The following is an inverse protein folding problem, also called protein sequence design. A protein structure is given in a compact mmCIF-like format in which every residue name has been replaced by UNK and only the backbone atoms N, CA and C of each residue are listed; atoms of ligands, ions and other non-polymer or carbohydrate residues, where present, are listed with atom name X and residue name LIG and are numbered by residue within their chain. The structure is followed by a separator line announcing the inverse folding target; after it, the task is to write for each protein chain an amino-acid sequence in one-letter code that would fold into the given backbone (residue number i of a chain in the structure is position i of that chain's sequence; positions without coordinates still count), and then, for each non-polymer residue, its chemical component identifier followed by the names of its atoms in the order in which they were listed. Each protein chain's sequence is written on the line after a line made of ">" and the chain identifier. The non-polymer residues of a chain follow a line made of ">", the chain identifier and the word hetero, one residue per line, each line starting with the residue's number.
data_IF_027126760451
#
_entry.id   IF_027126760451
#
_cell.length_a   1.000
_cell.length_b   1.000
_cell.length_c   1.000
_cell.angle_alpha   90.00
_cell.angle_beta   90.00
_cell.angle_gamma   90.00
#
_symmetry.space_group_name_H-M   'P 1'
#
loop_
_entity.id
_entity.type
_entity.pdbx_description
1 polymer ?
#
# COMPACT_ATOMS: atom_id res chain seq x y z
N UNK A 1 -68.02 -27.05 -13.31
CA UNK A 1 -68.27 -25.57 -13.71
C UNK A 1 -67.45 -25.33 -12.63
N UNK A 2 -66.18 -25.07 -12.86
CA UNK A 2 -65.66 -24.05 -13.78
C UNK A 2 -66.10 -22.45 -12.82
N UNK A 3 -64.84 -22.26 -11.78
CA UNK A 3 -64.63 -21.24 -11.47
C UNK A 3 -63.12 -21.40 -11.18
N UNK A 4 -62.34 -21.32 -12.36
CA UNK A 4 -61.04 -19.87 -12.35
C UNK A 4 -60.39 -20.01 -11.03
N UNK A 5 -59.45 -20.61 -11.24
CA UNK A 5 -57.61 -19.52 -11.79
C UNK A 5 -58.10 -17.89 -11.14
N UNK A 6 -56.99 -17.74 -10.37
CA UNK A 6 -56.83 -16.90 -9.73
C UNK A 6 -56.06 -16.78 -8.30
N UNK A 7 -54.77 -15.75 -8.81
CA UNK A 7 -53.90 -15.55 -7.39
C UNK A 7 -53.22 -17.42 -6.41
N UNK A 8 -52.27 -17.36 -7.12
CA UNK A 8 -50.92 -17.50 -6.46
C UNK A 8 -50.28 -16.95 -7.77
N UNK A 9 -49.97 -15.20 -8.07
CA UNK A 9 -48.81 -14.85 -8.83
C UNK A 9 -48.64 -13.17 -8.64
N UNK A 10 -48.67 -12.76 -7.06
CA UNK A 10 -48.50 -11.21 -6.48
C UNK A 10 -47.61 -11.37 -5.39
N UNK A 11 -46.67 -12.22 -5.46
CA UNK A 11 -45.26 -12.24 -4.51
C UNK A 11 -44.11 -12.34 -5.14
N UNK A 12 -44.19 -12.15 -6.31
CA UNK A 12 -42.49 -12.33 -7.35
C UNK A 12 -42.08 -10.89 -7.56
N UNK A 13 -42.66 -10.07 -7.12
CA UNK A 13 -42.24 -8.66 -8.05
C UNK A 13 -41.12 -7.45 -7.11
N UNK A 14 -41.06 -7.95 -5.96
CA UNK A 14 -40.69 -6.79 -4.85
C UNK A 14 -39.01 -7.30 -4.64
N UNK A 15 -38.26 -7.86 -5.18
CA UNK A 15 -36.63 -7.92 -5.36
C UNK A 15 -35.97 -7.33 -6.45
N UNK A 16 -36.78 -6.62 -7.65
CA UNK A 16 -35.70 -5.53 -8.30
C UNK A 16 -35.40 -4.34 -8.29
N UNK A 17 -34.99 -3.74 -6.65
CA UNK A 17 -34.52 -2.11 -6.40
C UNK A 17 -33.31 -1.87 -6.09
N UNK A 18 -32.58 -3.07 -6.00
CA UNK A 18 -30.95 -3.15 -5.76
C UNK A 18 -30.23 -2.16 -7.13
N UNK A 19 -30.26 -1.59 -6.70
CA UNK A 19 -28.99 -0.31 -8.15
C UNK A 19 -28.25 -0.42 -7.11
N UNK A 20 -26.76 -0.49 -8.00
CA UNK A 20 -25.24 -0.45 -7.13
C UNK A 20 -25.25 0.62 -6.93
N UNK A 21 -24.88 1.80 -5.72
CA UNK A 21 -24.49 3.14 -6.38
C UNK A 21 -23.57 3.28 -6.90
N UNK A 22 -24.14 4.54 -8.04
CA UNK A 22 -23.07 5.25 -8.66
C UNK A 22 -22.11 6.21 -8.27
N UNK A 23 -20.85 5.30 -8.06
CA UNK A 23 -19.30 5.66 -7.54
C UNK A 23 -19.25 7.06 -8.57
N UNK A 24 -19.70 8.24 -8.05
CA UNK A 24 -19.60 9.13 -8.50
C UNK A 24 -18.21 10.06 -8.02
N UNK A 25 -16.93 9.51 -8.33
CA UNK A 25 -14.95 9.59 -7.59
C UNK A 25 -14.67 10.75 -8.42
N UNK A 26 -15.04 11.80 -7.74
CA UNK A 26 -14.37 12.96 -7.73
C UNK A 26 -14.43 13.07 -6.74
N UNK A 27 -13.28 11.74 -5.92
CA UNK A 27 -12.72 11.95 -4.88
C UNK A 27 -11.21 12.81 -4.81
N UNK A 28 -11.12 13.90 -3.94
CA UNK A 28 -10.09 15.09 -4.04
C UNK A 28 -8.51 14.13 -4.27
N UNK A 29 -8.47 13.99 -5.30
CA UNK A 29 -6.67 13.56 -5.21
C UNK A 29 -5.73 14.39 -4.33
N UNK A 30 -6.15 13.29 -2.86
CA UNK A 30 -5.26 13.83 -2.04
C UNK A 30 -3.41 13.63 -2.45
N UNK A 31 -2.65 14.87 -2.01
CA UNK A 31 -0.89 14.86 -2.92
C UNK A 31 -0.51 14.38 -1.65
N UNK A 32 -0.60 12.53 -1.43
CA UNK A 32 -0.30 11.78 -0.69
C UNK A 32 1.36 11.91 -0.78
N UNK A 33 2.01 11.51 -0.25
CA UNK A 33 3.41 11.66 -0.60
C UNK A 33 3.84 10.26 -1.04
N UNK A 34 4.30 10.76 -2.69
CA UNK A 34 4.18 9.70 -3.75
C UNK A 34 5.37 8.42 -2.41
N UNK A 35 5.23 7.15 -2.55
CA UNK A 35 5.82 6.04 -1.82
C UNK A 35 7.00 6.34 -2.30
N UNK A 36 7.77 6.09 -1.62
CA UNK A 36 9.50 6.39 -1.37
C UNK A 36 10.07 4.61 -1.98
N UNK A 37 9.14 4.04 -2.18
CA UNK A 37 9.48 2.54 -3.27
C UNK A 37 9.50 1.66 -2.12
N UNK A 38 9.88 1.81 -0.97
CA UNK A 38 10.02 0.80 0.02
C UNK A 38 9.49 -0.42 0.48
N UNK A 39 8.39 -0.65 -0.23
CA UNK A 39 7.35 -1.82 -0.56
C UNK A 39 7.91 -3.03 -1.44
N UNK A 40 8.92 -2.29 -2.55
CA UNK A 40 9.25 -3.02 -3.65
C UNK A 40 10.46 -3.17 -3.13
N UNK A 41 11.11 -2.59 -2.05
CA UNK A 41 12.40 -3.44 -1.64
C UNK A 41 12.73 -4.17 -0.25
N UNK A 42 11.37 -4.44 0.21
CA UNK A 42 11.58 -5.03 1.52
C UNK A 42 11.96 -6.46 1.18
N UNK A 43 12.44 -6.82 0.21
CA UNK A 43 13.55 -8.49 -0.18
C UNK A 43 14.54 -8.50 0.49
N UNK A 44 15.30 -7.01 0.39
CA UNK A 44 16.24 -6.85 0.98
C UNK A 44 16.92 -7.03 2.36
N UNK A 45 15.61 -6.95 3.32
CA UNK A 45 15.93 -7.12 4.76
C UNK A 45 16.22 -8.44 4.56
N UNK A 46 17.58 -8.65 5.70
CA UNK A 46 18.79 -9.80 6.01
C UNK A 46 19.37 -9.81 5.01
N UNK A 47 19.41 -9.31 4.22
CA UNK A 47 20.61 -9.64 3.37
C UNK A 47 21.58 -8.52 3.57
N UNK A 48 22.77 -9.01 3.46
CA UNK A 48 24.34 -8.84 3.40
C UNK A 48 24.41 -7.04 3.05
N UNK A 49 24.94 -6.21 3.36
CA UNK A 49 25.27 -4.79 2.80
C UNK A 49 25.84 -4.68 1.48
N UNK A 50 26.29 -5.73 0.98
CA UNK A 50 26.83 -5.33 -0.06
C UNK A 50 25.79 -5.86 -1.58
N UNK A 51 24.65 -6.35 -1.20
CA UNK A 51 23.33 -6.22 -1.79
C UNK A 51 22.84 -4.76 -2.07
N UNK A 52 23.08 -3.98 -1.18
CA UNK A 52 22.76 -2.48 -1.56
C UNK A 52 23.96 -1.85 -2.11
N UNK A 53 24.90 -2.12 -2.21
CA UNK A 53 26.43 -1.63 -2.71
C UNK A 53 26.27 -1.95 -4.17
N UNK A 54 25.67 -2.83 -4.36
CA UNK A 54 25.66 -3.35 -5.80
C UNK A 54 24.47 -2.55 -6.61
N UNK A 55 23.86 -1.68 -6.09
CA UNK A 55 22.47 -0.91 -6.70
C UNK A 55 21.93 0.61 -6.83
N UNK A 56 22.19 0.61 -7.59
CA UNK A 56 21.42 2.48 -7.66
C UNK A 56 20.14 2.74 -6.75
N UNK A 57 19.87 3.93 -6.26
CA UNK A 57 18.84 4.21 -5.80
C UNK A 57 18.06 5.37 -6.25
N UNK A 58 16.69 5.52 -5.82
CA UNK A 58 16.01 7.02 -6.24
C UNK A 58 16.94 8.00 -5.60
N UNK A 59 17.48 9.05 -5.85
CA UNK A 59 17.93 10.16 -5.75
C UNK A 59 17.65 10.48 -4.33
N UNK A 60 18.32 11.10 -3.22
CA UNK A 60 17.97 11.15 -1.52
C UNK A 60 18.06 9.43 -0.57
N UNK A 61 17.94 8.71 -1.19
CA UNK A 61 18.04 7.07 -0.61
C UNK A 61 19.28 7.57 0.58
N UNK A 62 18.71 7.22 1.64
CA UNK A 62 19.91 7.32 2.56
C UNK A 62 19.76 5.85 3.40
N UNK A 63 21.04 5.36 3.39
CA UNK A 63 21.67 3.95 3.65
C UNK A 63 22.26 4.64 5.24
N UNK A 64 22.05 4.01 6.54
CA UNK A 64 22.30 4.08 7.98
C UNK A 64 23.27 2.96 8.18
N UNK A 65 24.44 3.18 8.77
CA UNK A 65 25.06 1.94 9.62
C UNK A 65 24.44 1.89 10.65
N UNK A 66 24.84 0.76 11.59
CA UNK A 66 24.83 0.61 12.99
C UNK A 66 25.04 1.47 13.79
N UNK A 67 26.30 2.36 13.52
CA UNK A 67 26.31 3.34 14.71
C UNK A 67 26.64 4.77 14.30
N UNK A 68 25.73 4.86 13.06
CA UNK A 68 25.84 6.63 12.11
C UNK A 68 24.59 7.26 13.37
N UNK A 69 25.07 8.19 13.65
CA UNK A 69 24.13 9.52 14.47
C UNK A 69 23.43 10.00 13.09
N UNK A 70 21.89 9.80 13.34
CA UNK A 70 21.32 10.40 12.13
C UNK A 70 20.00 11.14 13.35
N UNK A 71 19.39 11.96 12.49
CA UNK A 71 18.15 12.90 13.35
C UNK A 71 17.00 12.02 13.30
N UNK A 72 15.78 12.22 13.71
CA UNK A 72 14.86 11.08 13.72
C UNK A 72 13.23 12.26 12.65
N UNK A 73 13.98 12.96 11.62
CA UNK A 73 13.43 13.79 10.96
C UNK A 73 12.24 13.24 10.08
N UNK A 74 11.17 12.85 9.97
CA UNK A 74 10.03 12.46 9.39
C UNK A 74 10.00 13.42 8.13
N UNK A 75 10.83 12.45 6.85
CA UNK A 75 10.57 12.37 5.26
C UNK A 75 10.00 11.58 4.69
N UNK A 76 8.62 11.47 4.52
CA UNK A 76 7.61 9.98 3.80
C UNK A 76 8.16 9.96 2.18
N UNK A 77 8.94 10.86 1.65
CA UNK A 77 9.12 10.82 0.24
C UNK A 77 10.72 10.45 0.33
N UNK A 78 11.43 9.95 1.29
CA UNK A 78 12.77 9.24 1.57
C UNK A 78 12.85 8.39 2.16
N UNK A 79 13.22 7.48 1.08
CA UNK A 79 13.81 6.06 1.43
C UNK A 79 15.03 5.48 2.55
N UNK A 80 15.05 5.30 3.36
CA UNK A 80 15.90 4.54 4.31
C UNK A 80 16.29 3.25 4.20
N UNK A 81 17.52 2.64 4.25
CA UNK A 81 18.02 1.70 3.94
C UNK A 81 19.00 1.24 5.59
N UNK A 82 18.87 0.46 6.53
CA UNK A 82 19.53 0.76 7.75
C UNK A 82 20.23 -0.48 7.74
N UNK A 83 21.41 -0.61 8.05
CA UNK A 83 22.33 -1.60 8.00
C UNK A 83 22.34 -2.50 9.45
N UNK A 84 21.88 -2.80 10.43
CA UNK A 84 22.19 -3.72 11.39
C UNK A 84 23.64 -4.21 12.10
N UNK A 85 24.27 -4.74 12.89
CA UNK A 85 25.19 -4.67 13.93
C UNK A 85 25.66 -5.66 13.19
N UNK A 86 25.07 -7.09 12.50
CA UNK A 86 25.24 -8.10 12.06
C UNK A 86 25.76 -7.90 10.50
N UNK A 87 25.87 -6.48 9.93
CA UNK A 87 25.99 -6.22 8.73
C UNK A 87 24.82 -6.66 8.05
N UNK A 88 24.12 -7.20 8.13
CA UNK A 88 22.71 -7.04 7.06
C UNK A 88 22.09 -6.02 7.05
N UNK A 89 21.03 -5.91 6.39
CA UNK A 89 19.80 -4.73 6.28
C UNK A 89 18.85 -5.17 6.88
N UNK A 90 18.75 -4.08 8.25
CA UNK A 90 17.78 -4.20 9.55
C UNK A 90 16.34 -4.57 8.96
N UNK A 91 16.57 -2.86 8.67
CA UNK A 91 14.90 -1.99 8.02
C UNK A 91 15.46 -1.40 6.24
N UNK A 92 14.04 -1.34 5.45
CA UNK A 92 13.50 -0.50 4.51
C UNK A 92 12.59 0.23 4.50
N UNK A 93 12.54 1.55 4.83
CA UNK A 93 11.30 2.09 5.34
C UNK A 93 10.71 4.08 4.79
N UNK A 94 10.11 4.63 4.40
CA UNK A 94 9.89 5.64 4.11
C UNK A 94 10.02 6.49 5.46
N UNK A 95 11.02 7.51 5.60
CA UNK A 95 11.36 8.78 7.00
C UNK A 95 12.03 9.53 6.47
#
# INVERSE_FOLDING_TARGET
>A
MRHLLIFPLLSAAALAACTPPEESSTAPVLDLPQSCGADELQGLVGQPQSAVSSREFAPGTRIIGPEDPVTADYRGDRLNIEIGPDGNVAKVACF
#
